data_IF_752028058618
#
_entry.id   IF_752028058618
#
_cell.length_a   1.000
_cell.length_b   1.000
_cell.length_c   1.000
_cell.angle_alpha   90.00
_cell.angle_beta   90.00
_cell.angle_gamma   90.00
#
_symmetry.space_group_name_H-M   'P 1'
#
loop_
_entity.id
_entity.type
_entity.pdbx_description
1 polymer ?
#
# COMPACT_ATOMS: atom_id res chain seq x y z
N UNK A 1 -1.78 19.83 19.35
CA UNK A 1 -0.94 19.43 18.38
C UNK A 1 -1.16 18.30 17.51
N UNK A 2 -2.04 18.13 16.49
CA UNK A 2 -2.16 17.00 15.98
C UNK A 2 -0.83 16.12 15.24
N UNK A 3 -0.26 15.16 15.13
CA UNK A 3 0.75 14.56 13.99
C UNK A 3 -0.21 15.31 12.96
N UNK A 4 1.23 15.71 11.74
CA UNK A 4 1.08 16.02 10.52
C UNK A 4 0.13 15.09 10.08
N UNK A 5 -1.12 15.23 10.07
CA UNK A 5 -1.62 14.33 9.03
C UNK A 5 -1.43 14.57 7.38
N UNK A 6 -0.43 13.80 6.34
CA UNK A 6 0.03 13.40 4.97
C UNK A 6 -1.24 14.64 4.49
N UNK A 7 -0.55 15.04 3.55
CA UNK A 7 -2.13 15.54 2.71
C UNK A 7 -2.59 14.90 2.15
N UNK A 8 -4.11 14.76 1.08
CA UNK A 8 -4.66 13.43 0.69
C UNK A 8 -4.12 13.20 -0.59
N UNK A 9 -4.23 12.16 -1.02
CA UNK A 9 -3.37 11.46 -2.07
C UNK A 9 -4.50 12.70 -3.13
N UNK A 10 -3.32 12.88 -4.46
CA UNK A 10 -4.66 13.03 -6.25
C UNK A 10 -5.85 12.45 -6.16
N UNK A 11 -6.64 12.78 -6.56
CA UNK A 11 -7.94 12.42 -7.20
C UNK A 11 -8.22 12.54 -8.27
N UNK A 12 -8.39 11.40 -9.34
CA UNK A 12 -8.73 11.43 -10.58
C UNK A 12 -9.96 11.34 -11.04
N UNK A 13 -10.87 11.64 -11.52
CA UNK A 13 -12.29 11.36 -12.59
C UNK A 13 -12.68 9.68 -12.36
N UNK A 14 -12.83 8.66 -12.01
CA UNK A 14 -12.90 7.83 -12.46
C UNK A 14 -13.71 7.30 -14.13
N UNK A 15 -14.30 8.48 -14.49
CA UNK A 15 -14.55 8.11 -15.93
C UNK A 15 -13.93 8.24 -16.65
N UNK A 16 -13.02 9.11 -16.60
CA UNK A 16 -11.67 9.87 -17.32
C UNK A 16 -11.09 8.47 -18.39
N UNK A 17 -10.79 8.20 -19.87
CA UNK A 17 -10.23 7.47 -20.34
C UNK A 17 -8.48 6.65 -19.41
N UNK A 18 -8.81 5.30 -19.51
CA UNK A 18 -8.00 4.73 -18.72
C UNK A 18 -6.28 5.16 -19.34
N UNK A 19 -5.76 5.42 -20.64
CA UNK A 19 -4.78 6.19 -20.94
C UNK A 19 -4.27 7.34 -20.01
N UNK A 20 -5.73 8.56 -20.21
CA UNK A 20 -5.23 9.44 -19.83
C UNK A 20 -5.34 9.52 -18.26
N UNK A 21 -5.66 8.44 -17.57
CA UNK A 21 -5.88 8.94 -16.18
C UNK A 21 -4.32 8.23 -15.81
N UNK A 22 -3.78 7.47 -16.16
CA UNK A 22 -2.44 6.58 -15.85
C UNK A 22 -1.44 7.68 -16.57
N UNK A 23 -1.55 8.46 -17.67
CA UNK A 23 -0.47 9.77 -18.02
C UNK A 23 -0.90 11.15 -16.61
N UNK A 24 -2.01 11.18 -16.36
CA UNK A 24 -1.91 12.25 -15.04
C UNK A 24 -1.07 11.26 -13.58
N UNK A 25 -1.65 10.52 -13.77
CA UNK A 25 -0.89 9.76 -12.18
C UNK A 25 0.45 9.85 -12.21
N UNK A 26 1.34 9.28 -13.95
CA UNK A 26 2.54 9.09 -14.05
C UNK A 26 3.10 10.86 -13.82
N UNK A 27 2.71 12.18 -13.56
CA UNK A 27 3.21 13.26 -13.31
C UNK A 27 2.35 14.10 -12.83
N UNK A 28 2.23 14.54 -11.45
CA UNK A 28 1.74 14.96 -10.17
C UNK A 28 2.26 16.40 -10.32
N UNK A 29 3.50 16.58 -11.04
CA UNK A 29 4.40 17.50 -10.47
C UNK A 29 4.27 18.23 -12.40
N UNK A 30 3.75 18.20 -12.94
CA UNK A 30 3.01 18.93 -14.15
C UNK A 30 1.72 19.50 -13.99
N UNK A 31 0.46 18.43 -13.43
CA UNK A 31 -0.46 18.62 -12.69
C UNK A 31 -0.46 20.09 -12.15
N UNK A 32 0.45 20.12 -11.22
CA UNK A 32 0.83 21.62 -10.36
C UNK A 32 1.40 22.35 -11.01
N UNK A 33 1.76 22.27 -12.02
CA UNK A 33 2.80 23.48 -12.67
C UNK A 33 1.30 23.87 -14.17
N UNK A 34 0.44 22.74 -14.26
CA UNK A 34 -0.50 23.39 -15.11
C UNK A 34 -1.72 24.12 -13.90
N UNK A 35 -2.01 23.54 -12.79
CA UNK A 35 -2.81 24.55 -12.03
C UNK A 35 -2.59 26.11 -11.66
N UNK A 36 -1.12 26.22 -11.56
CA UNK A 36 -0.63 27.55 -11.45
C UNK A 36 -0.30 28.15 -12.89
N UNK A 37 -0.84 27.50 -13.82
CA UNK A 37 -0.63 28.76 -14.91
C UNK A 37 0.84 28.87 -14.98
N UNK A 38 1.68 27.71 -15.00
CA UNK A 38 2.97 28.05 -15.82
C UNK A 38 2.74 27.71 -16.81
N UNK A 39 3.96 28.39 -17.71
CA UNK A 39 4.01 27.25 -19.02
C UNK A 39 5.59 27.15 -18.45
N UNK A 40 6.40 26.52 -19.61
CA UNK A 40 7.37 25.62 -19.78
C UNK A 40 7.79 26.57 -20.18
N UNK A 41 9.30 27.07 -19.77
CA UNK A 41 9.57 28.18 -20.13
C UNK A 41 11.05 27.94 -20.93
N UNK A 42 11.01 28.12 -22.37
CA UNK A 42 11.83 28.11 -23.35
C UNK A 42 13.23 28.26 -23.03
N UNK A 43 13.90 27.38 -21.88
CA UNK A 43 15.13 28.04 -21.07
C UNK A 43 16.50 27.55 -21.88
N UNK A 44 15.66 27.00 -23.59
CA UNK A 44 17.05 26.50 -24.08
C UNK A 44 16.90 27.32 -25.85
N UNK A 45 17.88 28.25 -25.96
CA UNK A 45 17.89 28.97 -27.19
C UNK A 45 18.74 28.14 -27.79
N UNK A 46 18.43 27.75 -28.95
CA UNK A 46 19.21 26.42 -29.78
C UNK A 46 20.64 27.30 -30.20
N UNK A 47 20.15 28.36 -30.34
CA UNK A 47 21.74 28.93 -31.08
C UNK A 47 23.12 29.07 -30.56
N UNK A 48 22.84 28.59 -28.90
CA UNK A 48 24.25 28.48 -28.56
C UNK A 48 25.45 27.45 -28.63
N UNK A 49 24.64 26.52 -28.43
CA UNK A 49 25.40 24.88 -29.06
C UNK A 49 26.09 24.78 -30.60
N UNK A 50 25.16 25.60 -31.43
CA UNK A 50 25.39 25.43 -32.89
C UNK A 50 26.44 26.68 -33.18
N UNK A 51 26.62 27.24 -32.82
CA UNK A 51 27.50 28.62 -32.24
C UNK A 51 28.95 28.16 -32.30
N UNK A 52 28.67 27.20 -30.86
CA UNK A 52 30.03 27.04 -30.44
C UNK A 52 30.72 25.79 -31.01
N UNK A 53 29.89 25.05 -31.58
CA UNK A 53 30.22 23.76 -32.39
C UNK A 53 30.98 24.66 -34.20
N UNK A 54 30.62 25.78 -34.81
CA UNK A 54 30.50 26.48 -36.07
C UNK A 54 31.77 26.95 -35.61
N UNK A 55 31.88 27.87 -34.54
CA UNK A 55 33.27 28.38 -34.06
C UNK A 55 34.64 27.41 -33.66
N UNK A 56 34.38 26.25 -33.38
CA UNK A 56 35.53 25.51 -33.19
C UNK A 56 35.82 24.73 -34.40
N UNK A 57 34.66 24.56 -35.32
CA UNK A 57 35.50 24.23 -37.00
C UNK A 57 36.11 25.39 -37.68
N UNK A 58 35.95 26.53 -37.25
CA UNK A 58 36.61 27.87 -38.27
C UNK A 58 38.16 27.19 -37.47
N UNK A 59 38.36 27.29 -36.19
CA UNK A 59 39.39 27.29 -35.36
C UNK A 59 40.45 25.93 -36.04
N UNK A 60 39.43 24.97 -36.17
CA UNK A 60 40.07 23.63 -36.62
C UNK A 60 40.64 24.14 -37.87
N UNK A 61 40.00 24.34 -38.83
CA UNK A 61 40.27 24.80 -40.44
C UNK A 61 41.31 25.40 -40.02
N UNK A 62 41.30 27.04 -39.35
CA UNK A 62 42.29 27.57 -39.21
C UNK A 62 44.16 27.11 -39.02
N UNK A 63 43.67 26.03 -37.98
CA UNK A 63 44.61 25.28 -36.95
C UNK A 63 45.38 24.26 -37.99
N UNK A 64 45.08 23.95 -39.06
CA UNK A 64 45.56 22.69 -39.60
C UNK A 64 45.50 21.47 -38.80
N UNK A 65 44.80 21.29 -37.63
CA UNK A 65 44.95 19.78 -36.77
C UNK A 65 44.09 18.99 -37.17
N UNK A 66 44.21 17.68 -37.98
CA UNK A 66 42.88 16.74 -38.06
C UNK A 66 43.07 16.23 -37.42
N UNK A 67 42.80 15.99 -35.74
CA UNK A 67 42.91 15.37 -34.08
C UNK A 67 42.07 16.42 -33.62
N UNK A 68 41.73 17.87 -33.79
CA UNK A 68 41.00 18.60 -33.74
C UNK A 68 39.79 18.25 -34.33
N UNK A 69 39.52 18.36 -35.31
CA UNK A 69 38.41 18.10 -36.23
C UNK A 69 37.90 16.43 -35.95
N UNK A 70 38.34 15.49 -35.31
CA UNK A 70 37.98 14.41 -35.01
C UNK A 70 37.06 15.00 -33.53
N UNK A 71 37.97 15.46 -32.82
CA UNK A 71 37.10 15.74 -31.69
C UNK A 71 36.17 16.46 -31.56
N UNK A 72 36.01 17.86 -32.07
CA UNK A 72 34.56 18.52 -33.39
C UNK A 72 33.60 17.94 -33.23
N UNK A 73 33.43 16.67 -34.04
CA UNK A 73 32.83 16.03 -34.38
C UNK A 73 32.34 15.15 -33.40
N UNK A 74 33.22 14.50 -32.64
CA UNK A 74 32.61 13.69 -31.39
C UNK A 74 32.05 14.56 -30.44
N UNK A 75 32.24 15.60 -30.02
CA UNK A 75 31.65 16.57 -29.26
C UNK A 75 30.11 17.13 -29.89
N UNK A 76 30.09 17.07 -31.36
CA UNK A 76 28.97 17.31 -31.97
C UNK A 76 27.79 16.24 -31.98
N UNK A 77 28.14 15.06 -32.05
CA UNK A 77 27.20 14.17 -32.00
C UNK A 77 26.88 13.74 -30.88
N UNK A 78 27.66 14.08 -29.85
CA UNK A 78 27.09 14.29 -28.12
C UNK A 78 26.05 15.00 -28.01
N UNK A 79 26.38 16.24 -28.24
CA UNK A 79 25.45 17.32 -28.31
C UNK A 79 24.08 17.40 -29.16
N UNK A 80 24.05 16.90 -30.65
CA UNK A 80 23.13 16.28 -30.59
C UNK A 80 21.91 15.11 -30.59
N UNK A 81 23.11 14.50 -30.06
CA UNK A 81 22.14 13.06 -28.90
C UNK A 81 21.57 13.57 -28.09
N UNK A 82 22.24 14.31 -27.21
CA UNK A 82 21.56 15.63 -25.96
C UNK A 82 20.36 16.29 -26.39
N UNK A 83 20.64 16.73 -27.79
CA UNK A 83 19.56 17.60 -28.48
C UNK A 83 18.09 17.17 -28.26
N UNK A 84 18.23 15.86 -28.92
CA UNK A 84 17.38 14.85 -30.11
C UNK A 84 16.62 14.51 -28.68
N UNK A 85 17.67 13.93 -27.50
CA UNK A 85 16.91 13.24 -26.26
C UNK A 85 16.11 14.39 -25.27
N UNK A 86 16.32 15.86 -25.52
CA UNK A 86 15.91 16.94 -24.98
C UNK A 86 14.75 17.34 -25.40
N UNK A 87 14.50 17.57 -26.78
CA UNK A 87 13.69 17.67 -27.59
C UNK A 87 12.51 16.45 -27.64
N UNK A 88 12.93 15.10 -27.53
CA UNK A 88 12.02 14.16 -27.36
C UNK A 88 11.26 14.30 -25.91
N UNK A 89 11.80 14.26 -24.75
CA UNK A 89 11.74 14.76 -23.45
C UNK A 89 10.39 16.21 -23.49
N UNK A 90 10.92 16.85 -23.98
CA UNK A 90 10.43 18.55 -23.74
C UNK A 90 9.17 18.29 -24.50
N UNK A 91 8.77 17.51 -25.81
CA UNK A 91 7.75 17.83 -26.55
C UNK A 91 6.60 16.66 -25.48
N UNK A 92 7.23 15.63 -25.02
CA UNK A 92 6.40 14.60 -24.08
C UNK A 92 5.86 15.44 -22.78
N UNK A 93 6.65 16.04 -22.46
CA UNK A 93 6.36 16.96 -21.31
C UNK A 93 5.20 17.89 -21.66
N UNK A 94 5.59 18.52 -22.89
CA UNK A 94 4.11 19.68 -23.63
C UNK A 94 3.04 19.03 -23.76
N UNK A 95 3.26 17.83 -24.15
CA UNK A 95 1.84 16.74 -24.29
C UNK A 95 0.77 17.00 -23.45
N UNK A 96 1.53 15.85 -22.19
CA UNK A 96 1.17 16.03 -20.55
C UNK A 96 0.59 17.32 -19.88
N UNK A 97 1.59 18.44 -20.19
CA UNK A 97 0.75 19.54 -19.48
C UNK A 97 -0.16 19.61 -20.51
N UNK A 98 -0.05 19.90 -21.77
CA UNK A 98 -1.69 19.89 -22.69
C UNK A 98 -2.52 19.14 -22.17
N UNK A 99 -2.28 17.88 -21.95
CA UNK A 99 -3.28 17.13 -21.23
C UNK A 99 -4.10 17.07 -20.11
N UNK A 100 -2.72 18.12 -18.96
CA UNK A 100 -3.00 18.05 -17.96
C UNK A 100 -4.15 19.69 -18.41
N UNK A 101 -3.84 20.63 -18.66
CA UNK A 101 -5.26 22.18 -19.20
C UNK A 101 -6.52 21.24 -19.90
N UNK A 102 -6.32 20.52 -20.75
CA UNK A 102 -7.80 19.99 -21.38
C UNK A 102 -8.46 19.14 -20.60
N UNK A 103 -7.82 18.66 -19.46
CA UNK A 103 -8.43 17.70 -18.58
C UNK A 103 -8.73 18.46 -17.35
N UNK A 104 -8.16 19.69 -16.99
CA UNK A 104 -8.10 20.20 -15.91
C UNK A 104 -9.30 20.47 -14.48
N UNK A 105 -10.46 19.74 -15.08
CA UNK A 105 -11.57 19.60 -14.26
C UNK A 105 -11.58 17.85 -13.80
N UNK A 106 -11.23 17.10 -14.69
CA UNK A 106 -10.82 15.65 -14.06
C UNK A 106 -9.92 14.91 -13.15
N UNK A 107 -9.01 16.35 -12.65
CA UNK A 107 -8.68 16.00 -11.48
C UNK A 107 -8.72 17.16 -10.43
N UNK A 108 -7.95 16.32 -8.90
CA UNK A 108 -8.46 17.41 -7.84
C UNK A 108 -6.51 17.39 -7.24
N UNK A 109 -6.18 18.29 -6.83
CA UNK A 109 -4.87 18.25 -6.07
C UNK A 109 -5.30 18.45 -4.74
N UNK A 110 -4.28 18.11 -3.92
CA UNK A 110 -4.12 18.83 -2.52
C UNK A 110 -3.97 20.05 -2.31
N UNK A 111 -3.30 20.62 -3.14
CA UNK A 111 -3.45 22.28 -3.32
C UNK A 111 -4.53 23.07 -3.81
N UNK A 112 -5.72 22.59 -4.48
CA UNK A 112 -6.60 22.67 -4.39
C UNK A 112 -7.77 23.30 -3.36
N UNK A 113 -7.26 22.54 -2.39
CA UNK A 113 -8.18 21.94 -0.81
C UNK A 113 -7.65 23.42 0.21
N UNK A 114 -8.32 23.60 0.89
CA UNK A 114 -7.90 24.45 2.09
C UNK A 114 -7.79 23.26 3.22
N UNK A 115 -7.00 23.58 4.81
CA UNK A 115 -6.87 22.51 5.63
C UNK A 115 -7.68 21.82 6.73
N UNK A 116 -8.54 22.08 6.27
CA UNK A 116 -9.68 21.06 7.14
C UNK A 116 -10.51 20.40 5.89
N UNK A 117 -10.63 20.88 4.91
CA UNK A 117 -10.94 20.20 3.52
C UNK A 117 -10.20 18.70 3.24
N UNK A 118 -8.78 19.39 2.93
CA UNK A 118 -7.62 18.23 3.20
C UNK A 118 -7.74 17.09 3.69
N UNK A 119 -8.23 17.45 5.40
CA UNK A 119 -8.69 16.55 6.71
C UNK A 119 -9.84 15.60 6.46
N UNK A 120 -10.42 15.97 5.67
CA UNK A 120 -11.88 15.63 5.55
C UNK A 120 -11.61 14.58 4.06
N UNK A 121 -10.74 14.65 2.95
CA UNK A 121 -10.57 14.34 2.02
C UNK A 121 -9.80 13.10 2.27
N UNK A 122 -8.77 13.13 2.90
CA UNK A 122 -8.28 11.80 3.18
C UNK A 122 -8.92 10.81 4.31
N UNK A 123 -9.16 11.31 5.10
CA UNK A 123 -10.61 10.49 5.84
C UNK A 123 -11.27 10.11 5.06
N UNK A 124 -12.03 10.20 3.92
CA UNK A 124 -12.64 9.57 3.37
C UNK A 124 -11.93 8.34 2.05
N UNK A 125 -10.48 8.82 1.49
CA UNK A 125 -9.61 8.16 0.81
C UNK A 125 -8.96 6.83 1.54
N UNK A 126 -9.01 7.47 3.01
CA UNK A 126 -8.24 6.33 4.25
C UNK A 126 -9.35 5.07 4.26
N UNK A 127 -11.06 5.54 4.17
CA UNK A 127 -12.25 4.72 4.37
C UNK A 127 -12.25 3.56 3.18
N UNK A 128 -12.07 4.39 2.23
CA UNK A 128 -12.26 3.68 1.04
C UNK A 128 -11.44 2.80 0.48
N UNK A 129 -9.81 2.70 1.05
CA UNK A 129 -8.97 2.30 0.98
C UNK A 129 -8.49 1.05 2.26
N UNK A 130 -9.17 1.19 3.08
CA UNK A 130 -9.59 0.29 4.00
C UNK A 130 -10.38 -1.08 3.42
N UNK A 131 -11.87 -0.91 3.02
CA UNK A 131 -12.52 -1.45 2.33
C UNK A 131 -11.91 -1.85 0.92
N UNK A 132 -11.68 -1.57 -0.10
CA UNK A 132 -10.89 -2.00 -1.51
C UNK A 132 -10.09 -3.07 -0.93
N UNK A 133 -9.14 -2.98 -0.09
CA UNK A 133 -7.76 -3.52 0.64
C UNK A 133 -8.43 -4.82 1.57
N UNK A 134 -9.66 -4.75 2.25
CA UNK A 134 -10.19 -5.84 3.09
C UNK A 134 -9.95 -7.39 2.27
N UNK A 135 -9.59 -8.41 3.42
CA UNK A 135 -9.95 -9.72 2.50
C UNK A 135 -10.97 -10.14 2.42
N UNK A 136 -11.93 -9.57 2.88
CA UNK A 136 -13.62 -9.97 2.66
C UNK A 136 -14.19 -9.33 1.52
N UNK A 137 -13.26 -8.41 0.92
CA UNK A 137 -13.33 -7.93 -0.43
C UNK A 137 -13.36 -8.80 -1.22
N UNK A 138 -11.59 -9.10 -1.12
CA UNK A 138 -10.74 -10.00 -2.25
C UNK A 138 -11.43 -11.60 -1.89
N UNK A 139 -12.08 -12.12 -1.22
CA UNK A 139 -12.92 -13.15 -1.09
C UNK A 139 -14.12 -13.33 -1.54
N UNK A 140 -14.78 -12.26 -1.99
CA UNK A 140 -16.38 -11.63 -2.71
C UNK A 140 -17.01 -11.65 -1.99
N UNK A 141 -17.11 -11.60 -0.64
CA UNK A 141 -18.12 -11.68 0.44
C UNK A 141 -18.56 -10.03 1.04
N UNK A 142 -18.37 -9.37 -0.01
CA UNK A 142 -19.08 -8.43 -0.31
C UNK A 142 -19.27 -7.83 -1.64
N UNK A 143 -20.54 -7.12 -2.07
CA UNK A 143 -20.78 -6.63 -3.55
C UNK A 143 -18.86 -6.00 -4.49
N UNK A 144 -18.50 -6.69 -4.58
CA UNK A 144 -16.99 -6.66 -5.43
C UNK A 144 -17.08 -5.46 -6.44
N UNK A 145 -17.84 -5.75 -7.86
CA UNK A 145 -18.05 -4.84 -8.54
C UNK A 145 -18.29 -3.31 -7.96
N UNK A 146 -19.42 -3.67 -7.51
CA UNK A 146 -20.73 -2.34 -6.89
C UNK A 146 -19.03 -1.50 -6.24
N UNK A 147 -18.45 -1.86 -5.06
CA UNK A 147 -17.79 -1.33 -4.42
C UNK A 147 -16.27 -0.76 -5.24
N UNK A 148 -15.86 -1.13 -5.98
CA UNK A 148 -14.88 -1.00 -6.90
C UNK A 148 -15.04 0.13 -8.12
N UNK A 149 -16.84 0.42 -8.19
CA UNK A 149 -16.67 1.04 -9.36
C UNK A 149 -17.19 2.72 -8.59
N UNK A 150 -18.35 2.02 -7.16
CA UNK A 150 -18.89 3.48 -6.43
C UNK A 150 -17.65 4.26 -5.55
N UNK A 151 -17.06 2.91 -4.74
CA UNK A 151 -16.44 4.03 -3.79
C UNK A 151 -15.00 4.68 -4.23
N UNK A 152 -14.84 4.75 -5.76
CA UNK A 152 -13.34 5.65 -6.69
C UNK A 152 -14.51 6.37 -6.71
N UNK A 153 -16.26 6.38 -7.45
CA UNK A 153 -16.76 7.55 -7.58
C UNK A 153 -17.04 8.64 -6.88
N UNK A 154 -17.30 7.80 -5.30
CA UNK A 154 -18.01 8.96 -3.96
C UNK A 154 -16.78 9.34 -3.42
N UNK A 155 -15.32 9.13 -3.37
CA UNK A 155 -14.03 9.69 -3.50
C UNK A 155 -14.15 10.77 -4.34
N UNK A 156 -14.29 10.78 -5.55
CA UNK A 156 -14.64 11.59 -6.71
C UNK A 156 -15.05 12.95 -6.48
N UNK A 157 -16.80 12.72 -6.07
CA UNK A 157 -17.72 13.46 -5.53
C UNK A 157 -17.53 14.33 -4.50
N UNK A 158 -16.46 13.89 -3.71
CA UNK A 158 -16.33 14.25 -2.39
C UNK A 158 -15.42 15.32 -2.72
N UNK A 159 -14.35 14.87 -3.23
CA UNK A 159 -13.18 15.47 -3.59
C UNK A 159 -13.35 17.21 -4.69
N UNK A 160 -14.51 17.14 -5.59
CA UNK A 160 -15.22 17.76 -6.36
C UNK A 160 -16.06 19.12 -5.40
N UNK A 161 -16.26 18.47 -4.81
CA UNK A 161 -17.41 19.23 -3.89
C UNK A 161 -16.65 19.91 -2.95
N UNK A 162 -15.40 19.49 -2.37
CA UNK A 162 -14.39 19.91 -1.04
C UNK A 162 -13.33 21.26 -2.11
N UNK A 163 -13.31 20.70 -3.49
CA UNK A 163 -12.21 21.69 -3.87
C UNK A 163 -13.21 22.86 -4.44
N UNK A 164 -14.42 22.81 -4.42
CA UNK A 164 -15.50 23.81 -4.95
C UNK A 164 -15.52 24.43 -3.44
N UNK A 165 -16.24 24.33 -2.70
CA UNK A 165 -15.87 24.62 -0.96
C UNK A 165 -14.89 25.57 -0.59
N UNK A 166 -13.37 24.68 -0.84
CA UNK A 166 -12.20 25.50 -0.85
C UNK A 166 -12.48 26.80 -1.62
N UNK A 167 -12.70 27.39 -2.88
CA UNK A 167 -12.50 27.60 -3.72
C UNK A 167 -13.69 28.74 -3.27
N UNK A 168 -14.77 28.61 -2.84
CA UNK A 168 -16.05 29.71 -1.93
C UNK A 168 -15.35 30.19 -1.09
N UNK A 169 -14.60 29.60 0.02
CA UNK A 169 -13.90 29.91 1.50
C UNK A 169 -12.90 30.94 1.22
N UNK A 170 -12.28 31.03 0.00
CA UNK A 170 -10.75 31.95 -0.63
C UNK A 170 -11.62 33.16 -1.33
N UNK A 171 -12.83 32.67 -1.83
CA UNK A 171 -13.69 33.71 -2.20
C UNK A 171 -14.26 34.65 -1.18
N UNK A 172 -14.91 34.17 -0.82
CA UNK A 172 -15.55 34.77 0.89
C UNK A 172 -14.40 35.63 1.67
N UNK A 173 -13.43 35.08 1.83
CA UNK A 173 -12.32 35.56 2.72
C UNK A 173 -11.43 36.90 2.09
N UNK A 174 -11.68 36.65 0.52
CA UNK A 174 -11.29 37.98 0.02
C UNK A 174 -12.57 39.59 -0.35
N UNK A 175 -13.39 38.68 -0.13
CA UNK A 175 -14.76 40.05 -0.38
C UNK A 175 -15.41 40.43 1.03
N UNK A 176 -14.49 39.62 2.29
CA UNK A 176 -15.21 40.54 3.72
C UNK A 176 -13.62 41.21 4.06
N UNK A 177 -14.50 42.42 3.99
CA UNK A 177 -13.15 42.82 4.64
C UNK A 177 -12.87 42.41 6.17
N UNK A 178 -11.54 42.87 6.68
CA UNK A 178 -10.76 42.46 8.26
C UNK A 178 -11.82 43.02 9.51
N UNK A 179 -12.21 44.21 9.27
CA UNK A 179 -13.07 45.61 10.01
C UNK A 179 -14.42 45.37 9.39
N UNK A 180 -14.93 44.80 9.81
CA UNK A 180 -16.61 44.70 8.82
C UNK A 180 -17.55 46.09 9.59
N UNK A 181 -17.99 46.71 8.95
CA UNK A 181 -18.86 47.77 10.23
C UNK A 181 -20.18 46.74 10.56
N UNK A 182 -20.59 47.08 12.21
CA UNK A 182 -21.83 46.70 12.60
C UNK A 182 -23.23 46.99 11.40
N UNK A 183 -23.66 46.06 11.26
CA UNK A 183 -24.71 45.64 10.36
C UNK A 183 -24.73 45.44 8.66
N UNK A 184 -23.17 45.76 9.06
CA UNK A 184 -23.03 44.32 7.14
C UNK A 184 -22.59 42.81 7.33
N UNK A 185 -22.61 42.23 9.04
CA UNK A 185 -22.72 40.90 9.38
C UNK A 185 -24.08 40.12 8.63
N UNK A 186 -25.12 41.08 9.19
CA UNK A 186 -26.45 39.81 8.60
C UNK A 186 -26.56 39.81 7.05
N UNK A 187 -25.98 40.60 6.25
CA UNK A 187 -25.67 40.25 4.83
C UNK A 187 -24.72 39.02 4.66
N UNK A 188 -23.96 39.15 5.32
CA UNK A 188 -23.05 37.69 5.07
C UNK A 188 -23.71 36.38 5.52
N UNK A 189 -24.27 36.79 6.72
CA UNK A 189 -24.57 35.17 7.46
C UNK A 189 -24.96 34.15 6.52
N UNK A 190 -26.16 34.30 5.40
CA UNK A 190 -26.61 33.44 4.43
C UNK A 190 -25.30 32.81 4.06
N UNK A 191 -24.40 33.02 3.12
CA UNK A 191 -23.07 32.68 2.80
C UNK A 191 -22.55 31.88 3.57
N UNK A 192 -22.53 32.15 5.13
CA UNK A 192 -21.46 31.69 5.83
C UNK A 192 -22.54 30.33 6.62
N UNK A 193 -23.41 30.53 6.25
CA UNK A 193 -24.36 29.54 6.80
C UNK A 193 -24.88 28.63 5.59
N UNK A 194 -24.99 28.75 4.20
CA UNK A 194 -24.48 28.23 3.28
C UNK A 194 -23.11 26.96 2.85
N UNK A 195 -22.30 27.94 3.54
CA UNK A 195 -20.88 27.01 3.39
C UNK A 195 -20.94 25.85 4.48
N UNK A 196 -21.43 26.44 5.44
CA UNK A 196 -21.44 25.56 6.87
C UNK A 196 -22.07 24.34 6.77
N UNK A 197 -23.43 24.73 5.97
CA UNK A 197 -24.41 23.25 5.76
C UNK A 197 -23.83 22.43 5.09
N UNK A 198 -23.19 22.96 3.70
CA UNK A 198 -21.96 22.09 2.86
C UNK A 198 -21.16 21.56 3.52
N UNK A 199 -20.23 21.75 4.31
CA UNK A 199 -19.03 21.19 4.61
C UNK A 199 -19.74 20.44 6.09
N UNK A 200 -21.36 19.90 6.56
CA UNK A 200 -21.76 19.62 7.42
C UNK A 200 -22.32 18.18 6.75
N UNK A 201 -23.07 18.40 5.65
CA UNK A 201 -23.47 17.79 4.75
C UNK A 201 -22.57 17.04 4.45
N UNK A 202 -21.10 17.16 4.01
CA UNK A 202 -20.07 16.69 3.35
C UNK A 202 -19.33 15.57 4.70
N UNK A 203 -19.16 15.86 5.59
CA UNK A 203 -18.28 15.72 6.78
C UNK A 203 -19.61 14.49 7.31
N UNK A 204 -20.61 14.72 7.08
CA UNK A 204 -22.04 13.56 7.33
C UNK A 204 -21.55 12.34 6.54
N UNK A 205 -21.69 12.57 4.73
CA UNK A 205 -21.01 11.62 3.88
C UNK A 205 -19.92 10.74 4.22
N UNK A 206 -18.88 11.76 4.14
CA UNK A 206 -17.82 10.76 4.85
C UNK A 206 -17.66 9.91 6.19
N UNK A 207 -18.54 10.23 7.48
CA UNK A 207 -18.57 9.24 8.53
C UNK A 207 -19.63 8.49 8.48
N UNK A 208 -20.26 8.52 6.78
CA UNK A 208 -21.24 6.99 6.43
C UNK A 208 -20.08 5.99 6.07
N UNK A 209 -19.39 6.69 5.17
CA UNK A 209 -17.95 5.79 4.31
C UNK A 209 -17.37 5.17 5.31
N UNK A 210 -16.79 5.65 6.54
CA UNK A 210 -15.84 5.42 8.09
C UNK A 210 -16.49 4.70 8.32
N UNK A 211 -17.87 4.36 9.03
CA UNK A 211 -18.56 3.60 9.53
C UNK A 211 -19.21 2.32 8.69
N UNK A 212 -19.07 2.40 7.54
CA UNK A 212 -18.94 1.13 6.58
C UNK A 212 -18.01 0.63 6.58
N UNK A 213 -16.53 1.47 6.47
CA UNK A 213 -14.97 0.63 6.62
C UNK A 213 -15.05 -0.13 7.42
N UNK A 214 -15.51 0.60 9.02
CA UNK A 214 -15.42 -0.04 10.37
C UNK A 214 -16.05 -1.34 10.17
N UNK A 215 -17.78 -1.45 9.64
CA UNK A 215 -18.31 -2.55 9.25
C UNK A 215 -17.32 -4.27 9.08
N UNK A 216 -16.67 -2.93 7.50
CA UNK A 216 -16.03 -4.40 6.74
C UNK A 216 -14.61 -4.45 8.18
N UNK A 217 -14.10 -3.94 8.38
CA UNK A 217 -13.22 -4.15 8.85
C UNK A 217 -13.44 -5.38 10.46
N UNK A 218 -14.63 -5.22 10.98
CA UNK A 218 -15.29 -6.30 12.02
C UNK A 218 -15.53 -7.85 10.81
N UNK A 219 -16.21 -7.23 9.78
CA UNK A 219 -16.34 -8.54 9.24
C UNK A 219 -14.68 -9.44 8.46
N UNK A 220 -13.91 -8.48 8.38
CA UNK A 220 -12.41 -9.30 8.19
C UNK A 220 -12.41 -9.68 9.16
N UNK A 221 -12.49 -9.96 10.40
CA UNK A 221 -11.57 -10.17 11.68
C UNK A 221 -12.50 -11.22 11.64
N UNK A 222 -13.60 -11.56 11.38
CA UNK A 222 -14.55 -12.56 11.92
C UNK A 222 -13.95 -13.77 10.46
N UNK A 223 -14.09 -12.94 9.71
CA UNK A 223 -13.13 -14.00 8.01
C UNK A 223 -11.83 -14.42 8.70
N UNK A 224 -11.03 -13.67 9.38
CA UNK A 224 -9.85 -14.48 9.26
C UNK A 224 -10.29 -15.59 10.28
N UNK A 225 -10.69 -15.17 11.53
CA UNK A 225 -11.01 -16.07 12.55
C UNK A 225 -11.51 -17.39 12.04
N UNK A 226 -12.82 -17.42 11.02
CA UNK A 226 -12.82 -17.94 10.28
C UNK A 226 -12.02 -19.14 9.64
N UNK A 227 -11.53 -18.76 8.46
CA UNK A 227 -10.12 -19.18 8.14
C UNK A 227 -9.06 -20.01 8.84
N UNK A 228 -8.78 -19.46 10.28
CA UNK A 228 -7.79 -20.27 10.56
C UNK A 228 -8.52 -21.64 11.37
N UNK A 229 -10.14 -21.49 12.02
CA UNK A 229 -10.27 -22.73 12.23
C UNK A 229 -10.73 -23.55 11.56
N UNK A 230 -11.26 -23.04 9.94
CA UNK A 230 -11.00 -24.09 8.58
C UNK A 230 -9.57 -24.76 8.92
N UNK A 231 -8.53 -24.23 8.80
CA UNK A 231 -7.50 -24.72 9.30
C UNK A 231 -6.73 -25.49 10.03
N UNK A 232 -7.34 -25.52 11.15
CA UNK A 232 -7.43 -26.22 12.13
C UNK A 232 -8.21 -27.24 12.08
N UNK A 233 -9.11 -27.32 11.60
CA UNK A 233 -10.53 -28.43 11.22
C UNK A 233 -9.56 -29.54 10.43
N UNK A 234 -8.79 -29.11 9.24
CA UNK A 234 -8.33 -29.77 8.71
C UNK A 234 -7.20 -30.67 8.98
N UNK A 235 -6.95 -30.37 10.13
CA UNK A 235 -5.35 -30.50 10.76
C UNK A 235 -5.85 -31.67 11.79
N UNK A 236 -6.93 -31.34 12.17
CA UNK A 236 -7.46 -32.46 13.01
C UNK A 236 -7.48 -33.68 13.43
N UNK A 237 -7.11 -34.45 11.72
CA UNK A 237 -7.08 -36.15 12.25
C UNK A 237 -5.89 -36.05 12.47
N UNK A 238 -4.87 -35.43 11.68
CA UNK A 238 -3.18 -35.20 12.17
C UNK A 238 -2.70 -35.41 13.58
N UNK A 239 -3.58 -34.93 14.43
CA UNK A 239 -3.49 -34.26 16.05
C UNK A 239 -4.30 -35.79 16.23
N UNK A 240 -5.39 -36.25 16.23
CA UNK A 240 -6.28 -37.22 16.55
C UNK A 240 -5.00 -39.01 16.33
N UNK A 241 -4.42 -38.47 15.47
CA UNK A 241 -3.46 -39.49 14.88
C UNK A 241 -2.20 -39.95 15.54
N UNK A 242 -2.03 -38.75 15.67
CA UNK A 242 -0.66 -38.51 16.91
C UNK A 242 -1.04 -39.02 18.16
N UNK A 243 -2.23 -38.61 18.71
CA UNK A 243 -2.49 -39.11 20.34
C UNK A 243 -2.52 -40.47 20.17
N UNK A 244 -3.51 -41.00 19.07
CA UNK A 244 -3.41 -42.37 19.09
C UNK A 244 -2.25 -43.08 19.06
N UNK A 245 -1.25 -42.69 18.29
CA UNK A 245 0.51 -43.50 18.44
C UNK A 245 0.60 -43.26 19.79
N UNK A 246 0.62 -42.09 20.24
CA UNK A 246 0.95 -41.83 21.74
C UNK A 246 0.47 -42.85 22.64
N UNK A 247 -0.73 -42.87 22.32
CA UNK A 247 -1.13 -43.79 23.36
C UNK A 247 -0.94 -45.04 23.60
N UNK A 248 -0.96 -45.69 22.44
CA UNK A 248 0.13 -47.35 21.65
C UNK A 248 1.02 -47.18 22.49
N UNK A 249 1.83 -46.19 22.38
CA UNK A 249 3.39 -46.43 22.60
C UNK A 249 3.66 -46.57 24.10
N UNK A 250 2.64 -45.71 25.04
CA UNK A 250 2.94 -45.87 26.21
C UNK A 250 1.64 -47.38 27.21
N UNK A 251 1.14 -47.66 25.74
CA UNK A 251 0.54 -49.22 26.05
C UNK A 251 2.20 -49.97 25.80
N UNK A 252 2.91 -50.24 24.96
CA UNK A 252 4.42 -51.21 24.64
C UNK A 252 5.17 -50.98 25.47
N UNK A 253 5.53 -49.88 26.10
CA UNK A 253 6.06 -49.05 27.34
C UNK A 253 5.74 -50.25 28.37
N UNK A 254 4.58 -50.08 28.69
CA UNK A 254 3.62 -51.14 30.10
C UNK A 254 3.80 -52.21 29.59
N UNK A 255 4.05 -52.90 28.73
CA UNK A 255 3.83 -54.34 27.64
C UNK A 255 5.84 -54.35 28.13
N UNK A 256 6.41 -54.04 28.31
CA UNK A 256 7.69 -54.31 27.84
C UNK A 256 8.16 -54.23 29.31
N UNK A 257 8.04 -53.47 30.35
CA UNK A 257 8.19 -53.31 31.74
C UNK A 257 7.64 -54.86 32.22
N UNK A 258 6.31 -55.36 31.95
CA UNK A 258 5.95 -56.31 32.22
C UNK A 258 6.54 -57.79 31.93
N UNK A 259 6.63 -58.18 30.83
CA UNK A 259 7.93 -58.75 29.87
C UNK A 259 8.86 -58.62 30.63
N UNK A 260 9.93 -57.59 31.17
CA UNK A 260 10.93 -57.28 31.88
C UNK A 260 10.61 -57.67 32.95
N UNK A 261 9.60 -57.59 34.06
CA UNK A 261 9.21 -58.29 35.66
C UNK A 261 9.00 -59.66 35.16
N UNK A 262 8.45 -60.52 34.28
CA UNK A 262 8.19 -61.53 33.80
C UNK A 262 9.80 -62.25 33.98
N UNK A 263 10.65 -61.65 32.94
CA UNK A 263 12.06 -61.83 32.86
C UNK A 263 12.92 -62.33 34.34
N UNK A 264 12.57 -61.09 35.76
CA UNK A 264 13.33 -60.97 36.59
C UNK A 264 12.93 -62.13 37.40
N UNK A 265 11.83 -62.28 37.44
CA UNK A 265 11.02 -63.41 38.44
C UNK A 265 11.27 -65.22 37.28
N UNK A 266 11.40 -64.89 36.53
CA UNK A 266 11.77 -66.44 36.12
C UNK A 266 13.83 -66.73 36.20
N UNK A 267 14.72 -65.33 35.87
CA UNK A 267 15.70 -65.71 36.34
C UNK A 267 15.78 -66.31 38.55
N UNK A 268 15.23 -65.22 39.11
CA UNK A 268 15.03 -65.25 40.29
C UNK A 268 15.05 -67.07 40.67
N UNK A 269 13.73 -67.46 39.79
CA UNK A 269 13.63 -68.95 39.83
C UNK A 269 14.84 -70.01 39.19
N UNK A 270 15.31 -69.69 38.82
CA UNK A 270 16.77 -70.31 38.12
C UNK A 270 17.60 -70.20 38.95
N UNK A 271 17.77 -69.34 39.81
CA UNK A 271 19.05 -68.92 40.81
C UNK A 271 18.72 -69.37 41.84
N UNK A 272 17.47 -69.60 42.53
CA UNK A 272 16.86 -70.51 43.40
C UNK A 272 16.96 -72.13 43.39
N UNK A 273 16.67 -72.65 42.02
CA UNK A 273 16.48 -73.77 41.81
C UNK A 273 18.76 -73.77 41.69
N UNK A 274 19.69 -73.33 41.00
CA UNK A 274 20.37 -73.53 41.07
C UNK A 274 20.98 -73.74 42.49
N UNK A 275 20.75 -73.02 43.66
CA UNK A 275 21.18 -72.37 44.62
C UNK A 275 20.68 -74.07 45.24
N UNK A 276 19.87 -74.60 45.31
CA UNK A 276 18.88 -75.48 45.60
C UNK A 276 20.04 -77.21 45.37
N UNK A 277 20.35 -76.99 44.26
CA UNK A 277 20.70 -78.25 43.25
C UNK A 277 22.75 -78.08 43.79
N UNK A 278 23.11 -76.96 44.13
CA UNK A 278 24.76 -76.57 45.02
C UNK A 278 24.57 -77.09 46.61
N UNK A 279 23.08 -76.92 46.73
CA UNK A 279 23.05 -77.78 48.17
C UNK A 279 22.48 -79.27 48.46
N UNK A 280 21.91 -79.99 47.60
CA UNK A 280 21.41 -80.82 47.57
C UNK A 280 22.68 -81.82 47.14
N UNK A 281 24.10 -81.35 46.03
CA UNK A 281 24.79 -81.78 45.50
C UNK A 281 26.14 -81.90 46.80
N UNK A 282 26.32 -80.68 47.42
CA UNK A 282 27.22 -80.16 48.93
C UNK A 282 26.71 -81.52 50.09
N UNK A 283 25.21 -81.95 50.05
CA UNK A 283 24.88 -82.76 51.06
C UNK A 283 25.46 -84.19 50.45
N UNK A 284 25.58 -84.38 49.40
CA UNK A 284 25.81 -86.08 48.98
C UNK A 284 27.82 -85.93 48.56
N UNK A 285 27.96 -84.81 48.55
CA UNK A 285 29.47 -84.93 48.65
C UNK A 285 30.24 -85.10 50.37
N UNK A 286 28.85 -84.46 50.96
CA UNK A 286 29.34 -84.33 52.54
C UNK A 286 28.90 -85.97 53.16
N UNK A 287 28.25 -86.57 52.51
CA UNK A 287 27.65 -88.04 53.27
C UNK A 287 27.95 -89.12 52.17
N UNK A 288 29.32 -89.09 51.74
CA UNK A 288 29.46 -90.36 50.31
C UNK A 288 29.68 -91.40 50.78
N UNK A 289 29.58 -92.25 52.28
CA UNK A 289 29.15 -93.88 52.67
C UNK A 289 28.20 -93.62 53.89
N UNK A 290 27.39 -94.25 54.15
CA UNK A 290 26.63 -95.04 55.00
C UNK A 290 24.99 -95.87 54.26
#
# INVERSE_FOLDING_TARGET
MGPRALPPGLVIDPSLPPDISVELRSAPHLLRMARMGRRIERTHSPTMPFAVFGFMVVVSIAAGAPALMALSVAVALIMAAKWAASDATNRAARRRLRLAYENAQGYVLPEDLDPPCQGLLRRAQDAVHAILNSRVQRAGFIDTINNQVTLPEEVWQIAQRLANLSRMHAEHNRLVPHDMPSGMEEAFKPYTSALDAAWTSLSKRVKQLERYARQVQQADRVFQAHQRLEALAERTHEYQALVADTLRDDLATRHIKELADQARNARKLFEESIAQARQTAGELLRNPLS
#
